data_IF_455499370184
#
_entry.id   IF_455499370184
#
_cell.length_a   1.000
_cell.length_b   1.000
_cell.length_c   1.000
_cell.angle_alpha   90.00
_cell.angle_beta   90.00
_cell.angle_gamma   90.00
#
_symmetry.space_group_name_H-M   'P 1'
#
loop_
_entity.id
_entity.type
_entity.pdbx_description
1 polymer ?
#
# COMPACT_ATOMS: atom_id res chain seq x y z
N UNK A 1 -11.59 -17.17 -19.28
CA UNK A 1 -11.14 -17.70 -20.89
C UNK A 1 -9.68 -17.60 -20.76
N UNK A 2 -9.30 -18.58 -21.53
CA UNK A 2 -7.59 -18.55 -21.75
C UNK A 2 -7.58 -17.75 -23.04
N UNK A 3 -6.94 -16.23 -23.50
CA UNK A 3 -6.46 -16.05 -24.68
C UNK A 3 -5.58 -16.57 -25.16
N UNK A 4 -5.44 -17.00 -26.33
CA UNK A 4 -4.73 -17.44 -26.94
C UNK A 4 -3.80 -16.76 -27.57
N UNK A 5 -2.66 -16.54 -27.86
CA UNK A 5 -1.86 -15.72 -27.94
C UNK A 5 -1.61 -15.62 -29.67
N UNK A 6 -2.17 -14.35 -30.46
CA UNK A 6 -1.87 -14.60 -32.41
C UNK A 6 -0.84 -15.76 -32.21
N UNK A 7 -1.27 -15.85 -33.76
CA UNK A 7 0.24 -16.16 -34.29
C UNK A 7 1.35 -15.89 -35.03
N UNK A 8 0.95 -14.45 -34.33
CA UNK A 8 2.16 -13.16 -35.59
C UNK A 8 2.83 -12.55 -34.19
N UNK A 9 3.24 -12.80 -33.24
CA UNK A 9 3.98 -12.33 -32.08
C UNK A 9 5.10 -11.61 -32.61
N UNK A 10 5.50 -10.59 -33.03
CA UNK A 10 7.33 -10.10 -33.25
C UNK A 10 8.17 -10.35 -32.54
N UNK A 11 9.16 -10.71 -32.97
CA UNK A 11 10.62 -11.38 -32.55
C UNK A 11 9.96 -10.24 -30.95
N UNK A 12 10.06 -9.22 -31.06
CA UNK A 12 10.50 -9.04 -29.52
C UNK A 12 9.49 -9.31 -28.42
N UNK A 13 7.90 -9.42 -28.77
CA UNK A 13 6.94 -10.08 -27.63
C UNK A 13 7.06 -11.27 -27.97
N UNK A 14 7.40 -12.09 -28.51
CA UNK A 14 8.25 -13.36 -28.20
C UNK A 14 9.36 -13.90 -26.80
N UNK A 15 10.26 -13.01 -26.91
CA UNK A 15 11.45 -12.76 -26.65
C UNK A 15 10.74 -11.93 -25.20
N UNK A 16 9.94 -11.65 -24.37
CA UNK A 16 9.21 -11.01 -23.44
C UNK A 16 8.49 -12.34 -23.07
N UNK A 17 8.33 -12.60 -23.82
CA UNK A 17 6.80 -13.83 -23.15
C UNK A 17 7.71 -15.38 -22.74
N UNK A 18 9.23 -15.49 -23.34
CA UNK A 18 10.04 -15.85 -22.89
C UNK A 18 10.40 -15.62 -21.71
N UNK A 19 11.04 -15.03 -21.66
CA UNK A 19 11.27 -14.40 -20.10
C UNK A 19 10.31 -14.68 -19.06
N UNK A 20 8.76 -13.94 -19.17
CA UNK A 20 8.26 -14.38 -17.92
C UNK A 20 7.61 -15.71 -17.72
N UNK A 21 8.00 -16.80 -18.81
CA UNK A 21 7.51 -17.88 -18.88
C UNK A 21 8.50 -18.14 -17.98
N UNK A 22 10.19 -18.43 -18.28
CA UNK A 22 11.47 -19.15 -17.47
C UNK A 22 11.18 -18.21 -16.30
N UNK A 23 10.80 -17.08 -16.14
CA UNK A 23 10.76 -16.67 -14.42
C UNK A 23 9.75 -17.25 -13.43
N UNK A 24 7.95 -17.58 -14.55
CA UNK A 24 7.48 -18.49 -13.45
C UNK A 24 7.59 -19.78 -13.54
N UNK A 25 8.10 -20.27 -14.12
CA UNK A 25 8.93 -21.34 -13.85
C UNK A 25 10.02 -21.73 -13.18
N UNK A 26 10.56 -20.80 -13.01
CA UNK A 26 11.99 -20.81 -12.13
C UNK A 26 12.11 -21.45 -10.79
N UNK A 27 11.14 -21.03 -10.14
CA UNK A 27 10.70 -21.58 -8.29
C UNK A 27 10.15 -22.85 -8.51
N UNK A 28 10.17 -23.63 -10.09
CA UNK A 28 9.61 -25.26 -9.79
C UNK A 28 10.40 -25.75 -10.84
N UNK A 29 11.88 -25.61 -11.17
CA UNK A 29 12.85 -26.08 -11.79
C UNK A 29 13.04 -25.72 -13.20
N UNK A 30 12.38 -24.49 -13.56
CA UNK A 30 12.41 -24.09 -15.22
C UNK A 30 12.18 -24.75 -16.37
N UNK A 31 12.52 -24.04 -17.35
CA UNK A 31 11.71 -24.82 -18.49
C UNK A 31 12.38 -25.50 -19.52
N UNK A 32 12.54 -26.64 -19.77
CA UNK A 32 12.83 -27.07 -20.82
C UNK A 32 12.70 -26.69 -22.56
N UNK A 33 13.88 -26.72 -23.25
CA UNK A 33 13.91 -26.69 -24.64
C UNK A 33 12.53 -26.82 -25.61
N UNK A 34 12.13 -27.87 -24.94
CA UNK A 34 10.29 -28.79 -25.45
C UNK A 34 9.42 -27.97 -25.61
N UNK A 35 9.52 -27.48 -24.02
CA UNK A 35 8.14 -26.42 -23.32
C UNK A 35 8.02 -25.00 -23.78
N UNK A 36 9.38 -24.34 -24.35
CA UNK A 36 9.01 -23.77 -25.45
C UNK A 36 9.16 -23.59 -26.62
N UNK A 37 9.48 -25.16 -27.39
CA UNK A 37 8.71 -24.93 -28.63
C UNK A 37 7.20 -25.31 -29.01
N UNK A 38 6.85 -26.31 -27.87
CA UNK A 38 5.41 -26.32 -27.84
C UNK A 38 4.52 -25.07 -27.10
N UNK A 39 5.27 -24.62 -26.89
CA UNK A 39 4.23 -23.03 -25.85
C UNK A 39 4.47 -22.43 -26.77
N UNK A 40 5.76 -22.04 -28.27
CA UNK A 40 5.42 -20.55 -28.87
C UNK A 40 5.79 -21.35 -30.75
N UNK A 41 5.13 -22.62 -30.98
CA UNK A 41 5.00 -22.92 -32.06
C UNK A 41 5.88 -22.59 -32.99
N UNK A 42 7.49 -22.73 -32.46
CA UNK A 42 8.77 -22.77 -33.13
C UNK A 42 9.73 -23.58 -32.84
N UNK A 43 10.54 -23.60 -33.85
CA UNK A 43 11.77 -24.80 -33.83
C UNK A 43 12.40 -24.60 -32.55
N UNK A 44 13.13 -25.51 -32.44
CA UNK A 44 14.21 -25.67 -31.18
C UNK A 44 15.34 -25.06 -31.65
N UNK A 45 15.88 -24.36 -32.97
CA UNK A 45 16.98 -23.59 -33.53
C UNK A 45 16.76 -22.32 -33.20
N UNK A 46 15.24 -21.92 -33.76
CA UNK A 46 14.70 -20.59 -33.51
C UNK A 46 14.80 -20.31 -31.33
N UNK A 47 14.64 -21.54 -30.59
CA UNK A 47 14.35 -21.31 -29.33
C UNK A 47 15.82 -21.15 -28.71
N UNK A 48 17.08 -21.75 -29.09
CA UNK A 48 18.32 -21.46 -29.24
C UNK A 48 18.94 -20.54 -29.25
N UNK A 49 18.50 -19.93 -30.84
CA UNK A 49 18.58 -18.31 -31.00
C UNK A 49 17.82 -17.09 -30.17
N UNK A 50 16.95 -17.36 -29.97
CA UNK A 50 16.25 -16.58 -28.98
C UNK A 50 16.52 -16.81 -27.32
N UNK A 51 17.09 -17.70 -26.85
CA UNK A 51 17.50 -18.00 -25.52
C UNK A 51 18.90 -17.25 -25.84
N UNK A 52 19.87 -17.07 -26.79
CA UNK A 52 21.63 -16.49 -27.18
C UNK A 52 20.77 -15.25 -27.16
N UNK A 53 20.01 -14.08 -28.09
CA UNK A 53 19.29 -13.00 -27.78
C UNK A 53 19.09 -12.91 -26.37
N UNK A 54 18.22 -13.45 -25.26
CA UNK A 54 18.36 -13.05 -24.05
C UNK A 54 19.28 -13.15 -23.23
N UNK A 55 20.28 -14.20 -23.23
CA UNK A 55 21.64 -13.75 -22.59
C UNK A 55 22.67 -12.65 -22.85
N UNK A 56 22.69 -12.89 -24.62
CA UNK A 56 23.90 -12.01 -24.57
C UNK A 56 23.35 -10.57 -24.99
N UNK A 57 22.53 -10.25 -25.81
CA UNK A 57 21.71 -8.99 -26.08
C UNK A 57 21.27 -8.46 -25.52
N UNK A 58 19.81 -8.85 -24.70
CA UNK A 58 19.45 -8.49 -23.42
C UNK A 58 19.96 -8.48 -22.09
N UNK A 59 20.74 -9.47 -21.77
CA UNK A 59 21.68 -9.36 -20.56
C UNK A 59 20.94 -10.05 -19.75
N UNK A 60 19.99 -10.95 -20.20
CA UNK A 60 19.49 -11.43 -18.95
C UNK A 60 20.01 -12.63 -18.44
N UNK A 61 20.56 -12.88 -17.13
CA UNK A 61 21.20 -14.02 -16.79
C UNK A 61 20.15 -15.31 -16.70
N UNK A 62 20.60 -16.45 -17.43
CA UNK A 62 19.78 -17.71 -17.53
C UNK A 62 20.75 -18.89 -16.92
N UNK A 63 20.36 -19.59 -16.10
CA UNK A 63 20.93 -20.76 -15.59
C UNK A 63 20.85 -21.60 -15.99
N UNK A 64 21.59 -22.79 -16.80
CA UNK A 64 21.08 -24.14 -17.18
C UNK A 64 21.44 -24.96 -15.86
N UNK A 65 20.62 -26.01 -15.70
CA UNK A 65 20.77 -27.02 -15.34
C UNK A 65 19.88 -28.33 -15.20
N UNK A 66 20.50 -29.64 -15.27
CA UNK A 66 19.81 -30.63 -15.61
C UNK A 66 18.74 -31.39 -14.58
N UNK A 67 17.62 -31.69 -15.01
CA UNK A 67 16.49 -32.33 -14.21
C UNK A 67 16.24 -33.65 -14.73
N UNK A 68 15.83 -34.59 -13.76
CA UNK A 68 14.93 -36.15 -14.23
C UNK A 68 13.65 -35.65 -14.49
N UNK A 69 13.44 -35.82 -15.81
CA UNK A 69 12.18 -35.36 -16.10
C UNK A 69 11.09 -36.87 -17.02
N UNK A 70 9.94 -37.15 -16.46
CA UNK A 70 9.87 -38.61 -17.00
C UNK A 70 11.08 -39.60 -17.24
N UNK A 71 11.54 -39.62 -16.56
CA UNK A 71 12.61 -41.01 -16.62
C UNK A 71 13.95 -40.45 -17.14
N UNK A 72 13.68 -39.35 -18.11
CA UNK A 72 14.87 -38.84 -18.74
C UNK A 72 15.25 -37.26 -18.34
N UNK A 73 16.97 -37.29 -18.41
CA UNK A 73 17.99 -35.71 -18.04
C UNK A 73 17.32 -35.00 -19.19
N UNK A 74 16.89 -34.08 -18.85
CA UNK A 74 16.61 -32.81 -19.63
C UNK A 74 17.12 -31.60 -18.94
N UNK A 75 17.74 -30.36 -19.95
CA UNK A 75 18.35 -29.15 -19.68
C UNK A 75 17.23 -28.49 -19.55
N UNK A 76 17.25 -27.43 -18.33
CA UNK A 76 16.35 -26.67 -17.70
C UNK A 76 16.88 -24.88 -17.66
N UNK A 77 16.03 -24.96 -18.10
CA UNK A 77 16.35 -22.90 -18.04
C UNK A 77 15.84 -22.17 -16.88
N UNK A 78 16.52 -21.85 -16.29
CA UNK A 78 15.93 -20.71 -15.00
C UNK A 78 16.71 -19.12 -15.20
N UNK A 79 16.12 -18.14 -14.76
CA UNK A 79 16.83 -17.25 -14.16
C UNK A 79 17.56 -17.87 -13.60
N UNK A 80 18.29 -16.83 -13.14
CA UNK A 80 19.40 -16.78 -11.47
C UNK A 80 18.76 -16.27 -10.73
N UNK A 81 18.76 -16.79 -9.47
CA UNK A 81 17.92 -16.06 -8.19
C UNK A 81 18.22 -15.06 -7.79
N UNK A 82 17.42 -14.09 -8.10
CA UNK A 82 16.94 -12.31 -7.60
C UNK A 82 17.31 -11.66 -8.88
N UNK A 83 16.91 -12.52 -9.85
CA UNK A 83 16.97 -11.50 -10.90
C UNK A 83 15.56 -10.69 -11.06
N UNK A 84 15.47 -9.63 -11.14
CA UNK A 84 14.58 -8.40 -11.39
C UNK A 84 14.31 -8.09 -12.67
N UNK A 85 13.31 -8.24 -12.93
CA UNK A 85 13.14 -7.54 -14.36
C UNK A 85 13.64 -6.53 -15.27
N UNK A 86 13.93 -6.13 -16.29
CA UNK A 86 14.26 -4.89 -16.47
C UNK A 86 13.89 -3.44 -16.83
N UNK A 87 13.73 -2.66 -15.64
CA UNK A 87 13.43 -1.56 -15.57
C UNK A 87 14.34 -0.08 -16.66
N UNK A 88 13.20 0.18 -17.33
CA UNK A 88 13.62 1.17 -17.86
C UNK A 88 14.07 2.37 -16.99
N UNK A 89 15.08 3.42 -17.35
CA UNK A 89 15.17 4.62 -16.45
C UNK A 89 14.05 5.70 -15.77
N UNK A 90 12.92 5.37 -16.34
CA UNK A 90 11.63 6.50 -15.90
C UNK A 90 10.97 5.58 -14.95
N UNK A 91 11.26 4.29 -15.45
CA UNK A 91 10.28 3.31 -13.95
C UNK A 91 11.34 3.06 -13.05
N UNK A 92 12.78 3.10 -13.07
CA UNK A 92 13.26 2.82 -12.00
C UNK A 92 13.09 4.23 -11.15
N UNK A 93 13.50 5.43 -11.23
CA UNK A 93 13.13 6.81 -11.41
C UNK A 93 11.53 6.72 -10.55
N UNK A 94 10.38 6.41 -11.08
CA UNK A 94 9.01 6.11 -10.32
C UNK A 94 9.29 5.25 -8.95
N UNK A 95 10.17 4.26 -9.32
CA UNK A 95 10.13 3.40 -7.87
C UNK A 95 10.63 3.62 -7.19
N UNK A 96 11.89 4.78 -7.47
CA UNK A 96 12.22 5.23 -6.37
C UNK A 96 12.01 6.29 -5.65
N UNK A 97 11.14 7.23 -6.28
CA UNK A 97 10.54 8.03 -6.04
C UNK A 97 8.93 7.68 -4.45
N UNK A 98 8.53 6.33 -5.25
CA UNK A 98 7.81 5.54 -4.18
C UNK A 98 8.19 5.41 -3.10
N UNK A 99 9.73 4.92 -3.18
CA UNK A 99 10.26 4.75 -2.08
C UNK A 99 10.70 5.49 -0.82
N UNK A 100 11.00 6.80 -1.46
CA UNK A 100 11.29 8.30 -0.71
C UNK A 100 10.20 8.42 0.13
N UNK A 101 8.86 8.24 -0.62
CA UNK A 101 7.66 8.75 0.24
C UNK A 101 7.38 8.02 1.47
N UNK A 102 8.21 6.73 1.61
CA UNK A 102 7.70 5.50 2.87
C UNK A 102 8.48 6.11 3.88
N UNK A 103 9.93 7.18 3.43
CA UNK A 103 11.04 7.51 4.92
C UNK A 103 10.16 7.95 6.45
N UNK A 104 10.22 7.67 7.15
CA UNK A 104 9.92 7.66 8.42
C UNK A 104 8.71 6.95 8.65
N UNK A 105 8.35 6.01 7.86
CA UNK A 105 7.16 5.16 7.67
C UNK A 105 7.65 3.62 8.76
N UNK A 106 6.75 2.89 9.06
CA UNK A 106 6.97 1.82 9.55
C UNK A 106 7.97 0.87 8.73
N UNK A 107 7.73 1.14 7.32
CA UNK A 107 8.55 0.09 6.31
C UNK A 107 9.51 0.27 6.14
N UNK A 108 10.36 1.54 6.83
CA UNK A 108 11.52 2.25 6.44
C UNK A 108 12.98 1.26 6.25
N UNK A 109 12.68 0.70 6.91
CA UNK A 109 14.04 -0.49 7.53
C UNK A 109 14.08 -1.45 6.20
N UNK A 110 12.78 -2.78 6.41
CA UNK A 110 12.79 -3.15 4.95
C UNK A 110 13.00 -2.28 3.72
N UNK A 111 12.44 -1.21 3.46
CA UNK A 111 12.59 -0.48 2.14
C UNK A 111 14.24 0.12 2.42
N UNK A 112 14.62 0.52 3.22
CA UNK A 112 16.18 0.40 2.78
C UNK A 112 17.14 -0.31 2.01
N UNK A 113 17.07 -1.67 2.86
CA UNK A 113 17.88 -2.78 1.75
C UNK A 113 16.78 -3.26 0.29
N UNK A 114 15.77 -2.81 -0.02
CA UNK A 114 15.30 -2.85 -1.34
C UNK A 114 15.40 -1.71 -1.96
N UNK A 115 16.34 -0.75 -1.80
CA UNK A 115 16.54 0.61 -2.48
C UNK A 115 17.70 0.35 -2.56
N UNK A 116 18.49 -0.46 -1.86
CA UNK A 116 20.31 -0.63 -2.40
C UNK A 116 20.17 -1.99 -2.91
N UNK A 117 19.18 -2.58 -2.71
CA UNK A 117 19.19 -3.90 -3.98
C UNK A 117 18.55 -3.37 -5.31
N UNK A 118 17.51 -2.59 -5.22
CA UNK A 118 17.81 -2.06 -6.60
C UNK A 118 18.44 -1.23 -7.26
N UNK A 119 18.64 -0.19 -6.51
CA UNK A 119 20.25 0.13 -6.82
C UNK A 119 20.97 0.02 -7.29
N UNK A 120 21.69 -1.05 -6.40
CA UNK A 120 23.07 -2.08 -6.92
C UNK A 120 22.10 -2.82 -8.37
N UNK A 121 21.70 -3.54 -8.66
CA UNK A 121 20.96 -4.12 -9.42
C UNK A 121 20.63 -3.32 -10.82
N UNK A 122 19.91 -2.42 -10.65
CA UNK A 122 20.39 -1.07 -11.87
C UNK A 122 21.42 -0.55 -12.48
N UNK A 123 22.59 -0.33 -11.33
CA UNK A 123 23.87 -0.28 -11.55
C UNK A 123 24.41 -1.44 -12.46
N UNK A 124 24.54 -2.55 -11.74
CA UNK A 124 25.33 -3.98 -12.15
C UNK A 124 24.79 -4.18 -13.51
N UNK A 125 23.99 -4.02 -14.30
CA UNK A 125 23.61 -4.33 -15.29
C UNK A 125 22.77 -2.84 -16.72
N UNK A 126 22.83 -2.15 -16.18
CA UNK A 126 22.10 -1.16 -16.83
C UNK A 126 22.10 0.37 -17.31
N UNK A 127 23.10 0.96 -16.08
CA UNK A 127 23.40 2.26 -15.77
C UNK A 127 25.16 2.40 -15.68
N UNK A 128 25.21 3.93 -16.51
CA UNK A 128 26.70 4.30 -15.30
C UNK A 128 26.36 4.78 -14.58
N UNK A 129 26.54 4.68 -13.26
CA UNK A 129 27.32 5.41 -11.78
C UNK A 129 26.92 7.00 -11.67
N UNK A 130 27.49 7.55 -13.10
CA UNK A 130 27.58 8.73 -13.14
C UNK A 130 26.21 9.84 -13.83
N UNK A 131 25.49 8.98 -14.52
CA UNK A 131 24.18 9.06 -15.24
C UNK A 131 22.87 9.34 -14.21
N UNK A 132 23.12 8.43 -13.68
CA UNK A 132 21.74 7.99 -12.35
C UNK A 132 21.68 9.55 -11.78
N UNK A 133 20.76 10.53 -12.34
CA UNK A 133 20.41 11.63 -11.66
C UNK A 133 19.50 11.23 -10.11
N UNK A 134 19.40 10.10 -9.83
CA UNK A 134 18.47 9.91 -9.21
C UNK A 134 19.14 10.49 -7.80
N UNK A 135 20.13 10.41 -7.54
CA UNK A 135 20.92 10.51 -5.77
C UNK A 135 20.94 12.71 -5.79
N UNK A 136 20.85 13.31 -6.64
CA UNK A 136 21.02 14.66 -7.32
C UNK A 136 19.51 15.05 -7.22
N UNK A 137 18.54 14.11 -7.54
CA UNK A 137 17.27 14.26 -7.67
C UNK A 137 16.53 14.44 -6.45
N UNK A 138 17.06 13.32 -5.17
CA UNK A 138 16.79 13.39 -4.22
C UNK A 138 17.35 14.59 -3.11
N UNK A 139 18.21 15.20 -3.09
CA UNK A 139 18.10 16.43 -2.37
C UNK A 139 17.64 17.28 -3.40
N UNK A 140 16.88 17.20 -4.40
CA UNK A 140 15.69 18.16 -4.93
C UNK A 140 14.66 18.44 -4.41
N UNK A 141 14.01 17.17 -3.36
CA UNK A 141 12.65 16.73 -3.69
C UNK A 141 12.85 16.85 -1.72
N UNK A 142 12.07 17.19 -1.40
CA UNK A 142 11.98 17.59 0.19
C UNK A 142 10.69 17.21 0.23
N UNK A 143 10.26 16.32 1.29
CA UNK A 143 8.97 15.38 1.63
C UNK A 143 8.77 16.29 2.87
N UNK A 144 7.29 16.82 2.93
CA UNK A 144 6.53 17.47 4.05
C UNK A 144 5.80 16.31 4.77
N UNK A 145 5.97 15.54 5.41
CA UNK A 145 4.81 14.63 6.00
C UNK A 145 5.24 14.50 7.33
N UNK A 146 4.24 13.48 8.06
CA UNK A 146 4.68 13.45 9.56
C UNK A 146 5.39 12.00 9.67
N UNK A 147 6.28 12.22 10.17
CA UNK A 147 7.13 10.82 10.27
C UNK A 147 7.10 10.16 11.89
N UNK A 148 6.98 8.92 11.87
CA UNK A 148 7.22 8.17 13.02
C UNK A 148 8.66 8.84 13.69
N UNK A 149 8.86 8.86 15.30
CA UNK A 149 9.92 9.26 16.41
C UNK A 149 10.77 7.99 16.25
N UNK A 150 10.00 6.86 16.53
CA UNK A 150 10.60 5.25 16.08
C UNK A 150 10.22 4.25 15.05
N UNK A 151 10.75 4.92 13.59
CA UNK A 151 9.86 3.96 13.18
C UNK A 151 10.68 2.40 12.72
N UNK A 152 11.64 1.63 12.94
CA UNK A 152 12.23 0.96 13.34
C UNK A 152 11.35 -0.04 13.97
N UNK A 153 10.97 0.20 15.53
CA UNK A 153 10.34 0.07 16.60
C UNK A 153 9.32 -0.40 15.94
N UNK A 154 8.33 0.59 15.27
CA UNK A 154 7.02 0.54 14.55
C UNK A 154 7.08 -0.52 13.57
N UNK A 155 8.34 -0.92 12.75
CA UNK A 155 8.02 -1.64 11.90
C UNK A 155 8.12 -3.12 12.48
N UNK A 156 8.75 -3.51 13.30
CA UNK A 156 9.14 -4.67 13.68
C UNK A 156 7.44 -5.01 14.32
N UNK A 157 6.76 -4.09 15.11
CA UNK A 157 5.59 -4.48 15.17
C UNK A 157 4.64 -5.01 13.89
N UNK A 158 4.56 -3.99 13.16
CA UNK A 158 4.27 -4.01 11.91
C UNK A 158 4.10 -5.65 11.05
N UNK A 159 5.79 -6.18 11.42
CA UNK A 159 6.28 -7.55 10.48
C UNK A 159 5.79 -8.57 11.57
N UNK A 160 5.47 -8.33 12.93
CA UNK A 160 4.98 -9.18 13.65
C UNK A 160 3.42 -9.75 13.01
N UNK A 161 2.69 -8.54 12.84
CA UNK A 161 1.21 -8.87 12.72
C UNK A 161 0.55 -8.59 11.40
N UNK A 162 1.60 -8.66 10.42
CA UNK A 162 1.39 -9.14 8.98
C UNK A 162 1.63 -10.68 9.10
N UNK A 163 2.85 -11.05 9.85
CA UNK A 163 2.78 -12.59 10.15
C UNK A 163 1.65 -13.13 10.24
N UNK A 164 0.91 -12.58 11.85
CA UNK A 164 -0.19 -13.10 12.42
C UNK A 164 -1.81 -12.84 11.37
N UNK A 165 -1.24 -12.06 10.93
CA UNK A 165 -2.52 -11.40 9.26
C UNK A 165 -2.56 -12.82 8.59
N UNK A 166 -1.30 -13.19 8.02
CA UNK A 166 -0.90 -14.24 6.51
C UNK A 166 -1.22 -15.93 7.54
N UNK A 167 -1.24 -15.97 8.46
CA UNK A 167 -1.01 -17.37 9.77
C UNK A 167 -2.48 -17.50 9.95
N UNK A 168 -3.30 -16.53 10.29
CA UNK A 168 -4.75 -16.39 10.56
C UNK A 168 -4.60 -16.59 12.24
N UNK A 169 -3.45 -16.08 13.02
CA UNK A 169 -2.99 -16.28 14.51
C UNK A 169 -3.66 -15.41 15.25
N UNK A 170 -4.21 -15.71 16.62
CA UNK A 170 -4.61 -15.01 17.51
C UNK A 170 -3.50 -13.93 18.37
N UNK A 171 -3.02 -12.59 18.22
CA UNK A 171 -2.04 -11.76 19.10
C UNK A 171 -2.71 -11.36 20.24
N UNK A 172 -1.73 -11.33 21.25
CA UNK A 172 -2.08 -10.68 22.15
C UNK A 172 -1.05 -9.55 22.30
N UNK A 173 -1.59 -8.40 22.62
CA UNK A 173 -1.30 -6.57 22.22
C UNK A 173 -1.00 -6.14 23.48
N UNK A 174 0.15 -5.82 23.86
CA UNK A 174 0.27 -4.38 24.88
C UNK A 174 0.14 -3.05 24.16
N UNK A 175 -1.14 -2.36 24.54
CA UNK A 175 -1.38 -0.91 23.63
C UNK A 175 -1.67 -0.05 24.67
N UNK A 176 -0.86 1.64 23.72
CA UNK A 176 -0.78 2.07 24.90
C UNK A 176 -1.92 3.17 24.33
N UNK A 177 -3.28 3.23 25.24
CA UNK A 177 -4.16 4.43 25.19
C UNK A 177 -3.46 5.97 25.34
N UNK A 178 -3.68 6.81 24.65
CA UNK A 178 -3.43 7.35 24.96
C UNK A 178 -4.43 8.50 25.69
N UNK A 179 -5.68 8.61 25.68
CA UNK A 179 -6.30 9.09 26.32
C UNK A 179 -6.89 8.82 27.94
N UNK A 180 -6.39 7.56 27.90
CA UNK A 180 -6.56 7.12 29.35
C UNK A 180 -4.56 7.61 30.06
N UNK A 181 -4.00 7.60 29.18
CA UNK A 181 -2.23 7.29 29.37
C UNK A 181 -1.63 6.57 30.06
N UNK A 182 -2.64 5.02 29.57
CA UNK A 182 -2.68 3.54 30.25
C UNK A 182 -2.14 2.50 29.48
N UNK A 183 -1.66 1.58 29.88
CA UNK A 183 -1.33 0.75 29.18
C UNK A 183 -1.90 -0.54 29.56
N UNK A 184 -2.55 -1.15 27.96
CA UNK A 184 -3.97 -2.41 28.37
C UNK A 184 -3.20 -3.50 27.27
N UNK A 185 -3.73 -5.02 27.92
CA UNK A 185 -3.23 -5.82 27.17
C UNK A 185 -4.90 -5.94 26.49
N UNK A 186 -4.62 -6.73 25.13
CA UNK A 186 -5.88 -6.84 23.96
C UNK A 186 -5.45 -8.16 23.75
N UNK A 187 -6.35 -9.13 23.43
CA UNK A 187 -6.29 -10.14 22.35
C UNK A 187 -7.31 -9.54 21.45
N UNK A 188 -6.41 -9.76 20.47
CA UNK A 188 -6.98 -9.85 18.86
C UNK A 188 -7.16 -10.49 17.87
N UNK A 189 -8.10 -11.05 17.33
CA UNK A 189 -7.90 -11.37 15.88
C UNK A 189 -8.02 -10.70 14.51
N UNK A 190 -6.69 -10.65 14.56
CA UNK A 190 -6.36 -9.63 13.07
C UNK A 190 -7.27 -9.85 12.03
N UNK A 191 -8.03 -8.95 11.55
CA UNK A 191 -8.77 -9.05 10.13
C UNK A 191 -8.04 -7.94 8.95
N UNK A 192 -7.22 -6.86 9.63
CA UNK A 192 -6.59 -6.31 7.90
C UNK A 192 -5.92 -5.50 8.50
N UNK A 193 -5.07 -4.66 7.68
CA UNK A 193 -4.04 -3.30 7.88
C UNK A 193 -4.78 -2.18 7.20
N UNK A 194 -4.85 -1.08 7.17
CA UNK A 194 -5.43 0.25 7.39
C UNK A 194 -3.83 1.03 7.48
N UNK A 195 -3.60 1.60 6.05
CA UNK A 195 -2.59 2.74 6.15
C UNK A 195 -3.46 4.00 5.47
N UNK A 196 -3.24 5.12 6.37
CA UNK A 196 -3.37 6.35 6.56
C UNK A 196 -2.15 7.43 7.17
N UNK A 197 -2.09 8.66 5.94
CA UNK A 197 -0.80 9.32 6.19
C UNK A 197 0.03 8.47 7.13
N UNK A 198 0.99 7.82 5.93
CA UNK A 198 2.37 6.37 6.18
C UNK A 198 1.85 6.07 7.73
N UNK A 199 0.85 5.96 8.56
CA UNK A 199 0.69 5.75 9.79
C UNK A 199 -0.11 4.15 9.26
N UNK A 200 -0.17 3.10 10.00
CA UNK A 200 -0.29 2.12 10.13
C UNK A 200 -1.84 1.89 11.40
N UNK A 201 -2.57 1.29 10.65
CA UNK A 201 -3.70 0.75 11.70
C UNK A 201 -4.07 -0.70 11.60
N UNK A 202 -4.34 -1.75 12.06
CA UNK A 202 -4.45 -2.86 12.47
C UNK A 202 -6.49 -2.85 12.83
N UNK A 203 -7.26 -3.78 11.87
CA UNK A 203 -8.58 -3.79 12.12
C UNK A 203 -8.37 -5.15 12.50
N UNK A 204 -8.92 -5.33 13.86
CA UNK A 204 -9.64 -6.91 14.06
C UNK A 204 -10.23 -6.92 15.22
N UNK A 205 -10.91 -8.23 15.61
CA UNK A 205 -12.09 -8.16 16.36
C UNK A 205 -11.11 -8.55 17.83
N UNK A 206 -11.92 -7.82 18.63
CA UNK A 206 -10.82 -7.50 20.19
C UNK A 206 -11.99 -8.60 20.67
N UNK A 207 -11.29 -9.83 21.62
CA UNK A 207 -12.32 -10.74 22.44
C UNK A 207 -12.70 -9.92 23.32
N UNK A 208 -11.25 -8.88 24.22
CA UNK A 208 -11.70 -8.68 25.55
C UNK A 208 -13.14 -7.55 25.69
N UNK A 209 -13.59 -7.45 24.50
CA UNK A 209 -14.43 -6.21 24.15
C UNK A 209 -15.52 -6.66 23.20
N UNK A 210 -15.69 -8.19 22.78
CA UNK A 210 -16.56 -9.01 21.78
C UNK A 210 -16.58 -7.91 20.96
N UNK A 211 -15.82 -6.84 19.90
CA UNK A 211 -15.93 -6.00 18.96
C UNK A 211 -15.14 -6.24 17.98
N UNK A 212 -15.08 -5.47 16.89
CA UNK A 212 -13.87 -5.19 15.91
C UNK A 212 -13.57 -3.91 16.22
N UNK A 213 -12.34 -3.48 16.82
CA UNK A 213 -11.67 -2.18 16.89
C UNK A 213 -10.53 -1.96 15.46
N UNK A 214 -9.93 -0.87 15.83
CA UNK A 214 -9.02 -0.31 15.03
C UNK A 214 -7.83 0.38 15.97
N UNK A 215 -6.92 -0.49 15.29
CA UNK A 215 -5.43 -0.02 16.45
C UNK A 215 -4.97 0.48 15.84
N UNK A 216 -3.95 1.61 16.63
CA UNK A 216 -3.03 2.40 16.05
C UNK A 216 -1.52 1.44 16.00
N UNK A 217 -0.74 1.16 15.38
CA UNK A 217 0.51 0.04 14.93
C UNK A 217 1.40 1.05 16.11
N UNK A 218 1.84 2.28 15.97
CA UNK A 218 2.75 3.08 16.35
C UNK A 218 2.21 3.27 18.02
N UNK A 219 1.03 2.74 18.26
CA UNK A 219 0.57 2.79 19.98
C UNK A 219 0.66 0.88 20.47
N UNK A 220 0.87 0.26 19.96
CA UNK A 220 1.58 -0.87 19.82
C UNK A 220 2.66 -1.26 20.46
N UNK A 221 2.81 -1.66 21.68
CA UNK A 221 4.26 -1.19 23.01
C UNK A 221 4.82 -2.84 21.96
N UNK A 222 4.16 -4.10 22.18
CA UNK A 222 4.96 -5.36 22.10
C UNK A 222 3.20 -5.86 21.15
N UNK A 223 4.00 -7.23 20.77
CA UNK A 223 3.16 -8.32 20.03
C UNK A 223 3.35 -9.66 20.01
N UNK A 224 2.92 -10.25 21.04
CA UNK A 224 2.53 -12.02 21.44
C UNK A 224 1.80 -12.53 20.81
N UNK A 225 2.54 -13.95 19.83
CA UNK A 225 1.09 -14.76 20.02
C UNK A 225 0.67 -15.26 21.01
N UNK A 226 -0.88 -15.34 20.77
CA UNK A 226 -1.82 -15.72 22.08
C UNK A 226 -2.10 -17.10 22.15
N UNK A 227 -2.03 -17.70 21.10
CA UNK A 227 -1.96 -19.27 20.98
C UNK A 227 -1.68 -19.60 19.60
N UNK A 228 -1.16 -21.09 19.64
CA UNK A 228 -0.94 -21.92 18.31
C UNK A 228 -1.86 -22.12 17.80
N UNK A 229 -3.16 -22.32 18.00
CA UNK A 229 -4.95 -22.50 17.23
C UNK A 229 -4.63 -20.96 16.18
N UNK A 230 -5.13 -21.74 14.60
CA UNK A 230 -5.31 -20.43 14.14
C UNK A 230 -6.74 -20.27 14.18
N UNK A 231 -7.17 -18.82 14.17
CA UNK A 231 -8.53 -18.41 13.67
C UNK A 231 -9.46 -18.02 12.78
N UNK A 232 -10.39 -19.32 12.71
CA UNK A 232 -11.22 -19.01 11.65
C UNK A 232 -11.63 -17.03 10.65
N UNK A 233 -10.46 -17.13 9.59
CA UNK A 233 -11.39 -15.76 8.84
C UNK A 233 -12.63 -15.69 9.07
N UNK A 234 -13.76 -14.95 9.19
CA UNK A 234 -15.13 -14.55 9.19
C UNK A 234 -15.49 -14.81 7.15
N UNK A 235 -16.53 -15.44 7.31
CA UNK A 235 -16.22 -15.71 5.71
C UNK A 235 -17.17 -14.28 5.10
N UNK A 236 -17.74 -13.96 5.83
CA UNK A 236 -18.60 -12.17 5.29
C UNK A 236 -18.01 -10.91 6.24
N UNK A 237 -16.46 -11.16 6.83
CA UNK A 237 -16.12 -10.14 6.76
C UNK A 237 -15.44 -9.26 5.31
N UNK A 238 -15.59 -8.19 5.15
CA UNK A 238 -14.60 -7.57 4.06
C UNK A 238 -14.13 -6.31 4.18
N UNK A 239 -12.93 -5.97 4.47
CA UNK A 239 -11.96 -5.24 4.76
C UNK A 239 -12.36 -3.92 4.12
N UNK A 240 -12.82 -4.13 2.84
CA UNK A 240 -12.94 -2.77 1.97
C UNK A 240 -14.49 -2.39 2.25
N UNK A 241 -15.45 -3.32 2.23
CA UNK A 241 -16.70 -3.03 2.89
C UNK A 241 -17.10 -2.30 4.32
N UNK A 242 -16.39 -3.10 4.81
CA UNK A 242 -16.14 -2.45 6.23
C UNK A 242 -15.90 -0.81 6.46
N UNK A 243 -14.77 -0.48 5.50
CA UNK A 243 -14.70 1.02 5.54
C UNK A 243 -15.20 2.05 4.79
N UNK A 244 -15.75 1.32 3.62
CA UNK A 244 -16.71 2.08 2.76
C UNK A 244 -17.32 3.11 2.56
N UNK A 245 -17.78 3.31 4.17
CA UNK A 245 -18.35 5.11 5.01
C UNK A 245 -17.67 5.49 5.88
N UNK A 246 -16.43 5.16 5.99
CA UNK A 246 -15.68 5.72 7.26
C UNK A 246 -14.96 6.75 6.89
N UNK A 247 -15.45 8.19 7.45
CA UNK A 247 -14.12 9.09 6.82
C UNK A 247 -12.31 8.96 7.16
N UNK A 248 -12.06 8.03 7.96
CA UNK A 248 -10.65 7.95 8.18
C UNK A 248 -10.46 6.52 8.69
N UNK A 249 -10.01 6.34 9.76
CA UNK A 249 -9.62 4.79 10.30
C UNK A 249 -10.54 4.28 11.63
N UNK A 250 -11.59 5.41 11.83
CA UNK A 250 -12.64 5.51 12.61
C UNK A 250 -13.53 5.22 12.08
N UNK A 251 -14.01 3.60 12.36
CA UNK A 251 -15.43 3.24 12.04
C UNK A 251 -16.35 3.32 13.21
N UNK A 252 -16.92 4.32 13.87
CA UNK A 252 -17.80 4.36 14.69
C UNK A 252 -18.90 5.19 14.61
N UNK A 253 -20.13 4.90 15.18
CA UNK A 253 -21.46 5.19 14.53
C UNK A 253 -21.98 4.95 13.32
N UNK A 254 -22.79 5.32 13.35
CA UNK A 254 -24.10 5.07 12.16
C UNK A 254 -23.98 6.09 10.96
N UNK A 255 -23.79 5.89 9.83
CA UNK A 255 -23.77 6.26 8.60
C UNK A 255 -24.81 7.20 7.98
N UNK A 256 -24.61 8.39 8.55
CA UNK A 256 -24.99 10.02 7.94
C UNK A 256 -24.31 10.79 6.90
N UNK A 257 -25.35 11.78 6.24
CA UNK A 257 -25.61 12.39 5.18
C UNK A 257 -24.86 13.77 5.56
N UNK A 258 -23.58 13.83 4.88
CA UNK A 258 -22.84 15.18 5.64
C UNK A 258 -23.11 16.45 4.74
N UNK A 259 -23.41 17.53 4.57
CA UNK A 259 -23.26 18.68 3.46
C UNK A 259 -22.68 19.51 3.60
N UNK A 260 -21.65 19.86 3.49
CA UNK A 260 -20.91 21.18 3.64
C UNK A 260 -20.86 22.28 2.67
N UNK A 261 -20.73 23.35 2.96
CA UNK A 261 -20.56 24.50 1.94
C UNK A 261 -18.76 25.09 1.96
N UNK A 262 -18.63 24.77 0.89
CA UNK A 262 -17.04 25.30 0.89
C UNK A 262 -17.15 26.53 -0.05
N UNK A 263 -16.43 27.46 0.37
CA UNK A 263 -16.33 28.92 -0.14
C UNK A 263 -15.63 29.08 -1.65
N UNK A 264 -15.22 29.98 -1.99
CA UNK A 264 -15.21 30.10 -3.55
C UNK A 264 -13.43 30.17 -3.36
N UNK A 265 -12.90 30.13 -2.43
CA UNK A 265 -11.22 30.60 -2.06
C UNK A 265 -10.80 28.99 -2.10
N UNK A 266 -11.38 27.77 -1.79
CA UNK A 266 -10.94 26.57 -2.03
C UNK A 266 -11.50 26.07 -2.94
N UNK A 267 -13.24 26.54 -3.39
CA UNK A 267 -13.82 25.28 -4.15
C UNK A 267 -12.88 24.66 -5.21
N UNK A 268 -11.74 25.47 -5.83
CA UNK A 268 -11.31 24.74 -7.12
C UNK A 268 -10.17 23.61 -6.43
N UNK A 269 -9.78 24.11 -5.32
CA UNK A 269 -9.34 22.29 -4.07
C UNK A 269 -9.92 21.38 -4.14
N UNK A 270 -10.96 21.55 -3.76
CA UNK A 270 -11.65 20.97 -2.89
C UNK A 270 -12.72 20.11 -4.40
N UNK A 271 -12.87 20.87 -5.39
CA UNK A 271 -13.19 20.18 -7.05
C UNK A 271 -12.08 18.70 -7.56
N UNK A 272 -11.04 19.18 -7.19
CA UNK A 272 -9.86 18.30 -7.43
C UNK A 272 -9.57 17.60 -6.51
N UNK A 273 -9.88 16.86 -5.38
CA UNK A 273 -9.35 16.38 -4.66
C UNK A 273 -10.83 15.07 -4.45
N UNK A 274 -10.50 13.70 -4.14
CA UNK A 274 -11.73 12.68 -3.58
C UNK A 274 -11.16 12.75 -2.26
N UNK A 275 -12.10 13.37 -1.19
CA UNK A 275 -12.00 13.10 0.22
C UNK A 275 -12.17 12.13 0.75
N UNK A 276 -13.49 11.44 0.04
CA UNK A 276 -14.32 9.99 0.04
C UNK A 276 -15.02 9.27 -0.69
N UNK A 277 -15.11 7.76 -1.12
CA UNK A 277 -15.91 7.60 -1.86
C UNK A 277 -16.89 7.91 -2.51
N UNK A 278 -17.52 8.63 -1.42
CA UNK A 278 -19.09 8.88 -1.64
C UNK A 278 -19.22 10.32 -1.62
N UNK A 279 -18.24 11.00 -2.38
CA UNK A 279 -17.98 11.98 -2.40
C UNK A 279 -18.71 12.75 -3.31
N UNK A 280 -19.54 13.59 -3.47
CA UNK A 280 -20.65 14.27 -4.11
C UNK A 280 -21.00 15.56 -4.24
N UNK A 281 -20.47 16.50 -5.71
CA UNK A 281 -20.56 18.00 -5.72
C UNK A 281 -21.86 17.88 -6.44
N UNK A 282 -22.67 18.74 -5.49
CA UNK A 282 -24.17 18.74 -5.52
C UNK A 282 -24.22 19.79 -6.28
N UNK A 283 -23.97 21.11 -5.95
CA UNK A 283 -23.66 22.68 -6.41
C UNK A 283 -22.55 23.65 -6.71
N UNK A 284 -23.11 24.56 -7.41
CA UNK A 284 -22.04 25.46 -7.58
C UNK A 284 -23.04 26.46 -7.15
N UNK A 285 -22.51 27.73 -6.70
CA UNK A 285 -23.28 28.36 -6.07
C UNK A 285 -22.69 29.55 -7.54
N UNK A 286 -23.26 31.04 -7.89
CA UNK A 286 -23.08 31.85 -8.83
C UNK A 286 -22.01 32.75 -7.99
N UNK A 287 -21.57 32.94 -6.33
CA UNK A 287 -20.47 33.38 -6.09
C UNK A 287 -19.58 32.53 -5.72
N UNK A 288 -19.30 31.56 -6.39
CA UNK A 288 -18.18 30.66 -6.72
C UNK A 288 -18.39 29.33 -5.86
N UNK A 289 -19.18 30.00 -4.31
CA UNK A 289 -19.00 28.85 -3.64
C UNK A 289 -19.60 27.27 -4.07
N UNK A 290 -18.82 26.56 -3.41
CA UNK A 290 -19.62 25.18 -3.85
C UNK A 290 -20.54 24.39 -2.73
N UNK A 291 -21.10 23.42 -2.92
CA UNK A 291 -21.82 22.49 -2.14
C UNK A 291 -21.43 21.34 -2.52
N UNK A 292 -20.87 20.03 -1.37
CA UNK A 292 -20.35 18.81 -1.13
C UNK A 292 -20.75 17.68 -0.25
N UNK A 293 -21.26 16.61 -0.79
CA UNK A 293 -22.00 16.17 0.10
C UNK A 293 -21.14 14.24 0.18
N UNK A 294 -21.79 14.27 1.45
CA UNK A 294 -20.45 12.68 2.28
C UNK A 294 -21.88 12.09 2.35
N UNK A 295 -21.68 10.80 2.72
CA UNK A 295 -22.26 9.12 3.16
C UNK A 295 -21.37 8.50 3.94
N UNK A 296 -21.66 9.08 5.45
CA UNK A 296 -20.01 8.89 5.92
C UNK A 296 -20.72 8.68 7.40
N UNK A 297 -19.43 8.09 8.19
CA UNK A 297 -19.56 7.45 9.41
C UNK A 297 -17.78 7.93 10.44
N UNK A 298 -17.98 7.94 11.56
CA UNK A 298 -16.50 7.92 11.78
C UNK A 298 -16.44 9.88 12.19
N UNK A 299 -17.31 10.30 12.42
CA UNK A 299 -17.80 11.96 12.29
C UNK A 299 -16.62 12.33 13.62
N UNK A 300 -16.00 12.01 14.45
CA UNK A 300 -14.77 12.79 15.23
C UNK A 300 -13.56 12.86 14.51
N UNK A 301 -13.40 12.09 13.62
CA UNK A 301 -12.08 12.64 12.53
C UNK A 301 -12.54 13.52 11.09
N UNK A 302 -13.69 13.47 11.04
CA UNK A 302 -14.70 14.07 9.82
C UNK A 302 -14.35 16.03 10.50
N UNK A 303 -14.92 15.97 12.06
CA UNK A 303 -14.75 17.15 12.39
C UNK A 303 -13.15 17.86 12.78
N UNK A 304 -12.30 16.73 12.64
CA UNK A 304 -10.45 17.52 12.58
C UNK A 304 -10.75 17.87 11.48
N UNK A 305 -10.81 17.11 10.58
CA UNK A 305 -10.52 17.54 9.18
C UNK A 305 -11.25 18.91 8.76
N UNK A 306 -12.46 19.41 8.92
CA UNK A 306 -13.68 20.38 8.79
C UNK A 306 -12.89 21.78 9.20
N UNK A 307 -12.20 21.63 10.91
CA UNK A 307 -11.55 22.61 11.20
C UNK A 307 -10.23 22.65 10.93
N UNK A 308 -9.83 22.10 10.29
CA UNK A 308 -8.65 22.06 9.14
C UNK A 308 -8.96 23.36 7.80
N UNK A 309 -9.65 23.83 7.82
CA UNK A 309 -10.40 24.36 6.14
C UNK A 309 -10.99 25.95 7.32
N UNK A 310 -11.10 25.76 8.55
CA UNK A 310 -11.30 26.85 9.21
C UNK A 310 -12.72 27.32 9.15
N UNK A 311 -12.61 28.74 8.57
CA UNK A 311 -13.81 29.81 8.22
C UNK A 311 -13.98 29.46 6.81
N UNK A 312 -13.37 28.25 5.90
CA UNK A 312 -13.79 28.28 4.64
C UNK A 312 -15.03 27.40 4.24
N UNK A 313 -15.30 26.69 5.50
CA UNK A 313 -16.66 25.67 5.53
C UNK A 313 -17.15 25.58 5.65
N UNK A 314 -18.24 25.64 5.88
CA UNK A 314 -19.71 25.43 6.94
C UNK A 314 -20.12 24.17 6.74
N UNK A 315 -21.50 23.65 7.36
CA UNK A 315 -21.41 22.81 7.62
C UNK A 315 -23.56 22.83 7.82
N UNK A 316 -23.80 22.68 6.35
CA UNK A 316 -25.11 22.53 6.08
C UNK A 316 -26.15 21.80 7.03
N UNK A 317 -26.23 20.36 6.96
CA UNK A 317 -26.61 19.31 7.35
C UNK A 317 -25.67 17.83 7.92
N UNK A 318 -25.62 17.26 8.61
CA UNK A 318 -26.49 17.05 9.34
C UNK A 318 -26.76 18.73 10.21
N UNK A 319 -27.88 19.20 11.15
CA UNK A 319 -27.91 20.45 12.13
C UNK A 319 -27.45 19.94 13.40
N UNK A 320 -26.90 18.62 14.08
CA UNK A 320 -26.65 18.57 15.09
C UNK A 320 -25.05 18.52 15.28
N UNK A 321 -24.16 18.51 13.80
CA UNK A 321 -23.09 18.47 13.36
C UNK A 321 -22.34 20.04 13.35
N UNK A 322 -23.32 20.77 13.30
CA UNK A 322 -23.34 22.18 13.09
C UNK A 322 -23.29 22.64 14.38
N UNK A 323 -23.73 22.21 15.45
CA UNK A 323 -24.20 22.52 16.74
C UNK A 323 -22.57 22.28 17.43
N UNK A 324 -22.60 20.98 17.01
CA UNK A 324 -21.15 20.47 17.33
C UNK A 324 -20.00 20.90 17.18
N UNK A 325 -19.72 21.54 15.85
CA UNK A 325 -18.57 22.52 15.26
C UNK A 325 -18.80 23.85 16.30
N UNK A 326 -20.01 24.57 16.33
CA UNK A 326 -19.88 25.40 17.16
C UNK A 326 -19.43 25.60 18.38
N UNK A 327 -19.49 24.64 19.17
CA UNK A 327 -19.11 24.36 20.41
C UNK A 327 -17.82 23.69 21.03
N UNK A 328 -17.51 23.12 19.10
CA UNK A 328 -15.72 22.84 18.93
C UNK A 328 -14.82 24.37 19.02
N UNK A 329 -15.41 25.25 18.25
CA UNK A 329 -15.26 26.78 17.49
C UNK A 329 -14.91 27.34 19.20
N UNK A 330 -16.17 27.36 19.93
CA UNK A 330 -15.96 28.16 21.24
C UNK A 330 -14.91 27.57 22.28
N UNK A 331 -14.77 26.22 22.59
CA UNK A 331 -13.50 25.73 23.28
C UNK A 331 -12.13 26.48 22.37
N UNK A 332 -12.26 26.27 21.39
CA UNK A 332 -10.72 27.11 20.51
C UNK A 332 -10.53 28.20 21.13
N UNK A 333 -11.47 28.90 20.88
CA UNK A 333 -11.19 30.45 21.29
C UNK A 333 -11.23 30.71 23.15
N UNK A 334 -11.43 29.55 23.85
CA UNK A 334 -11.45 29.59 25.22
C UNK A 334 -9.76 29.20 25.27
N UNK A 335 -9.42 28.50 24.99
CA UNK A 335 -7.72 28.08 24.58
C UNK A 335 -6.81 29.25 24.47
N UNK A 336 -7.22 29.93 23.86
CA UNK A 336 -6.36 31.11 23.36
C UNK A 336 -6.95 32.71 24.56
N UNK A 337 -7.93 32.42 24.54
CA UNK A 337 -8.67 33.57 25.92
C UNK A 337 -7.60 33.45 26.79
N UNK A 338 -7.95 32.50 27.43
CA UNK A 338 -7.29 31.67 28.87
C UNK A 338 -5.68 31.82 29.37
N UNK A 339 -5.10 31.89 27.89
CA UNK A 339 -3.93 32.04 27.90
C UNK A 339 -3.18 33.48 28.04
N UNK A 340 -3.90 34.60 28.30
CA UNK A 340 -3.57 35.61 28.82
C UNK A 340 -3.57 36.17 30.15
#
# INVERSE_FOLDING_TARGET
MSVRPKKDATRGLRLNMMIDLINKKTPYGGVTVKELMDKFEVSERQIHRDLNTIVNEMRVPLIKHERVIEGSKRTCYCLEVGYLPSLSPEKATVLFLSLLQQKGSALTGHLNELKDALVSTLFKYHYDPKELAVEKLQNRIHLVEETLVEPERVGEMFSKLVQALKDCHRVKIRYFVTHSQRETERVVEPYGLICKRQNWYLVGKCLTRNAIRVFRVDQIRDVFPYTSEKYQYPADFNLKEYMAHSWGVINDGEVCRVRLKFNHRVAHRVKNLIYHPSQVLEEELPDGSIIVSFMVCGIKEMKTWIVQWGDTVEVLEPGWLREDMCKLAEGILQVYRDAN
#
